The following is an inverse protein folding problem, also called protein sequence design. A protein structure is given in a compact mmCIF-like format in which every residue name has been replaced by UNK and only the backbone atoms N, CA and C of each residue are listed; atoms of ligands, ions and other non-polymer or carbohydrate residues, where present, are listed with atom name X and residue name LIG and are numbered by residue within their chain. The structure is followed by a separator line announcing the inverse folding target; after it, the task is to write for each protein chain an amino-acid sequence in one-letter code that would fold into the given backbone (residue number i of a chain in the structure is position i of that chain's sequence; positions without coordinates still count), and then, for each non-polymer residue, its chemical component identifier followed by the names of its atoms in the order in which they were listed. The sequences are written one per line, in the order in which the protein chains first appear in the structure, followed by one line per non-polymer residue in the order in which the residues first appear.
data_IF_124521211484
#
_entry.id   IF_124521211484
#
_cell.length_a   1.000
_cell.length_b   1.000
_cell.length_c   1.000
_cell.angle_alpha   90.00
_cell.angle_beta   90.00
_cell.angle_gamma   90.00
#
_symmetry.space_group_name_H-M   'P 1'
#
loop_
_entity.id
_entity.type
_entity.pdbx_description
1 polymer ?
#
# COMPACT_ATOMS: atom_id res chain seq x y z
N UNK A 1 -35.24 -55.19 -22.15
CA UNK A 1 -35.92 -53.67 -21.85
C UNK A 1 -34.77 -53.24 -20.61
N UNK A 2 -34.17 -53.48 -20.10
CA UNK A 2 -33.55 -52.97 -18.94
C UNK A 2 -32.79 -52.26 -19.62
N UNK A 3 -31.53 -52.38 -20.89
CA UNK A 3 -30.15 -52.11 -21.48
C UNK A 3 -30.77 -50.60 -21.84
N UNK A 4 -32.04 -50.78 -22.78
CA UNK A 4 -32.68 -49.51 -23.45
C UNK A 4 -32.94 -48.32 -22.55
N UNK A 5 -33.11 -48.62 -21.13
CA UNK A 5 -33.59 -47.93 -19.87
C UNK A 5 -32.17 -46.85 -19.64
N UNK A 6 -31.54 -47.98 -19.39
CA UNK A 6 -30.16 -47.78 -18.94
C UNK A 6 -29.37 -46.06 -20.44
N UNK A 7 -29.68 -46.56 -21.15
CA UNK A 7 -28.79 -45.66 -22.33
C UNK A 7 -29.91 -44.13 -22.51
N UNK A 8 -31.43 -44.30 -22.31
CA UNK A 8 -31.87 -43.29 -21.80
C UNK A 8 -31.81 -42.67 -20.91
N UNK A 9 -31.38 -43.14 -19.75
CA UNK A 9 -31.01 -42.08 -18.51
C UNK A 9 -29.38 -41.52 -18.54
N UNK A 10 -28.55 -42.53 -19.38
CA UNK A 10 -27.32 -42.30 -19.77
C UNK A 10 -27.13 -40.50 -20.56
N UNK A 11 -27.88 -40.69 -21.54
CA UNK A 11 -28.40 -39.51 -22.16
C UNK A 11 -29.00 -38.38 -22.19
N UNK A 12 -30.01 -38.65 -21.17
CA UNK A 12 -30.73 -37.50 -20.18
C UNK A 12 -29.69 -36.93 -19.21
N UNK A 13 -28.43 -37.46 -18.69
CA UNK A 13 -27.81 -37.03 -17.44
C UNK A 13 -26.88 -36.02 -18.14
N UNK A 14 -25.70 -36.75 -19.71
CA UNK A 14 -25.23 -36.31 -20.14
C UNK A 14 -25.73 -34.94 -20.89
N UNK A 15 -26.72 -34.79 -21.41
CA UNK A 15 -27.27 -33.47 -22.22
C UNK A 15 -27.52 -32.74 -21.00
N UNK A 16 -27.97 -33.07 -19.61
CA UNK A 16 -27.88 -31.77 -18.61
C UNK A 16 -26.92 -31.34 -18.09
N UNK A 17 -25.68 -32.38 -18.04
CA UNK A 17 -24.42 -32.01 -17.99
C UNK A 17 -23.86 -31.10 -18.84
N UNK A 18 -24.07 -31.46 -19.75
CA UNK A 18 -23.49 -30.62 -21.41
C UNK A 18 -24.52 -29.28 -20.87
N UNK A 19 -25.50 -29.24 -20.73
CA UNK A 19 -25.78 -28.07 -21.00
C UNK A 19 -25.96 -26.99 -19.60
N UNK A 20 -25.23 -27.55 -18.07
CA UNK A 20 -25.05 -26.96 -17.43
C UNK A 20 -23.70 -26.78 -17.47
N UNK A 21 -22.76 -27.00 -18.21
CA UNK A 21 -21.41 -26.87 -18.50
C UNK A 21 -21.52 -25.41 -19.72
N UNK A 22 -22.08 -26.17 -20.21
CA UNK A 22 -22.88 -25.06 -21.75
C UNK A 22 -22.82 -23.57 -20.60
N UNK A 23 -24.02 -23.76 -19.94
CA UNK A 23 -24.60 -22.63 -19.68
C UNK A 23 -23.51 -22.03 -18.59
N UNK A 24 -22.18 -22.50 -17.45
CA UNK A 24 -21.27 -21.86 -16.91
C UNK A 24 -20.42 -21.30 -17.89
N UNK A 25 -19.92 -21.98 -19.31
CA UNK A 25 -18.95 -21.43 -19.79
C UNK A 25 -19.67 -20.21 -20.61
N UNK A 26 -20.74 -19.65 -20.64
CA UNK A 26 -21.54 -18.64 -21.01
C UNK A 26 -22.30 -17.70 -20.01
N UNK A 27 -21.79 -17.65 -19.08
CA UNK A 27 -22.76 -17.01 -17.58
C UNK A 27 -21.60 -15.59 -17.40
N UNK A 28 -22.11 -14.38 -17.61
CA UNK A 28 -21.43 -13.36 -17.02
C UNK A 28 -20.60 -13.78 -14.87
N UNK A 29 -19.44 -13.04 -15.11
CA UNK A 29 -19.37 -13.21 -13.74
C UNK A 29 -20.21 -12.91 -12.79
N UNK A 30 -20.47 -13.59 -11.21
CA UNK A 30 -21.09 -13.50 -10.18
C UNK A 30 -20.33 -12.16 -9.07
N UNK A 31 -21.44 -11.40 -8.78
CA UNK A 31 -20.83 -10.68 -7.43
C UNK A 31 -19.94 -11.10 -6.44
N UNK A 32 -19.56 -12.39 -6.13
CA UNK A 32 -18.50 -13.01 -5.44
C UNK A 32 -16.78 -12.94 -6.54
N UNK A 33 -17.12 -13.77 -7.72
CA UNK A 33 -16.22 -13.59 -8.48
C UNK A 33 -15.98 -12.00 -8.71
N UNK A 34 -16.41 -11.52 -9.15
CA UNK A 34 -16.05 -9.47 -9.11
C UNK A 34 -15.20 -9.47 -7.95
N UNK A 35 -16.06 -9.49 -6.60
CA UNK A 35 -14.66 -9.00 -5.80
C UNK A 35 -13.75 -9.77 -5.28
N UNK A 36 -13.62 -11.03 -5.85
CA UNK A 36 -12.41 -11.68 -5.58
C UNK A 36 -11.07 -11.51 -6.97
N UNK A 37 -11.80 -10.79 -7.95
CA UNK A 37 -11.01 -10.58 -9.38
C UNK A 37 -10.10 -8.78 -8.84
N UNK A 38 -11.27 -7.91 -7.81
CA UNK A 38 -10.93 -6.55 -7.21
C UNK A 38 -9.87 -6.88 -6.22
N UNK A 39 -10.25 -7.69 -5.09
CA UNK A 39 -9.10 -8.07 -3.94
C UNK A 39 -7.87 -8.52 -4.55
N UNK A 40 -7.55 -9.44 -5.95
CA UNK A 40 -6.60 -9.95 -6.55
C UNK A 40 -5.56 -9.06 -7.18
N UNK A 41 -6.37 -7.86 -7.91
CA UNK A 41 -6.11 -6.92 -8.36
C UNK A 41 -5.36 -6.05 -7.65
N UNK A 42 -6.02 -5.67 -6.70
CA UNK A 42 -5.81 -4.46 -5.71
C UNK A 42 -4.42 -5.19 -4.56
N UNK A 43 -4.60 -6.44 -4.52
CA UNK A 43 -2.98 -7.21 -3.70
C UNK A 43 -1.86 -7.06 -5.08
N UNK A 44 -1.78 -6.55 -5.79
CA UNK A 44 -1.15 -6.64 -7.19
C UNK A 44 -0.84 -5.66 -7.11
N UNK A 45 -1.30 -4.23 -7.02
CA UNK A 45 -1.11 -2.99 -7.98
C UNK A 45 0.57 -2.49 -7.03
N UNK A 46 1.03 -2.97 -6.08
CA UNK A 46 2.60 -2.53 -5.28
C UNK A 46 3.26 -2.73 -6.67
N UNK A 47 3.37 -4.16 -7.86
CA UNK A 47 3.94 -4.77 -8.64
C UNK A 47 3.72 -4.43 -10.18
N UNK A 48 2.03 -3.75 -10.62
CA UNK A 48 1.92 -3.99 -11.56
C UNK A 48 1.77 -2.33 -11.41
N UNK A 49 1.73 -1.55 -11.00
CA UNK A 49 1.49 -0.60 -11.22
C UNK A 49 2.98 0.25 -11.36
N UNK A 50 3.32 1.05 -12.39
CA UNK A 50 4.26 2.11 -12.20
C UNK A 50 4.16 2.89 -10.89
N UNK A 51 5.61 3.14 -10.29
CA UNK A 51 5.82 3.80 -8.75
C UNK A 51 5.78 5.16 -8.78
N UNK A 52 5.34 5.82 -9.82
CA UNK A 52 5.24 6.87 -9.84
C UNK A 52 3.46 7.48 -9.88
N UNK A 53 2.68 5.93 -9.98
CA UNK A 53 1.67 6.16 -9.95
C UNK A 53 1.06 5.50 -8.13
N UNK A 54 1.79 4.85 -7.57
CA UNK A 54 1.76 4.16 -6.47
C UNK A 54 2.33 6.15 -5.55
N UNK A 55 3.36 6.37 -5.67
CA UNK A 55 3.47 7.50 -5.16
C UNK A 55 3.60 8.81 -5.79
N UNK A 56 2.84 9.76 -6.07
CA UNK A 56 2.59 10.23 -7.24
C UNK A 56 3.99 12.00 -7.18
N UNK A 57 4.19 12.34 -8.41
CA UNK A 57 4.85 13.34 -8.15
C UNK A 57 4.68 15.12 -6.70
N UNK A 58 3.57 14.76 -6.88
CA UNK A 58 2.98 16.05 -6.11
C UNK A 58 1.99 15.28 -4.91
N UNK A 59 1.71 15.31 -3.36
CA UNK A 59 0.81 15.24 -2.64
C UNK A 59 -0.11 16.04 -1.91
N UNK A 60 -0.92 16.72 -2.15
CA UNK A 60 -1.80 17.44 -1.18
C UNK A 60 -1.61 17.01 0.18
N UNK A 61 -1.63 18.11 1.31
CA UNK A 61 -1.49 18.63 2.75
C UNK A 61 -2.48 19.52 3.44
N UNK A 62 -3.18 19.30 5.04
CA UNK A 62 -3.01 20.81 5.16
C UNK A 62 -1.95 20.99 6.06
N UNK A 63 -2.01 22.37 5.56
CA UNK A 63 -0.85 23.41 6.19
C UNK A 63 -1.42 23.96 8.02
N UNK A 64 -0.32 23.88 8.72
CA UNK A 64 -0.87 24.03 9.65
C UNK A 64 -1.41 25.09 10.49
N UNK A 65 -1.13 26.30 9.64
CA UNK A 65 -1.62 28.13 9.48
C UNK A 65 -3.14 27.46 8.60
N UNK A 66 -3.50 26.21 8.17
CA UNK A 66 -4.81 26.34 7.75
C UNK A 66 -4.39 26.79 6.21
N UNK A 67 -5.30 26.18 4.73
CA UNK A 67 -4.92 26.02 3.92
C UNK A 67 -4.58 24.34 3.11
N UNK A 68 -4.06 24.41 1.82
CA UNK A 68 -3.39 23.24 1.24
C UNK A 68 -2.27 23.28 1.10
N UNK A 69 -1.38 23.00 0.91
CA UNK A 69 -0.05 22.61 0.38
C UNK A 69 -0.02 21.53 -0.13
N UNK A 70 1.51 21.63 -0.94
CA UNK A 70 1.84 20.52 -1.37
C UNK A 70 3.18 19.66 -1.49
N UNK A 71 3.47 18.56 -0.96
CA UNK A 71 4.72 17.65 -1.00
C UNK A 71 4.99 17.26 -2.32
N UNK A 72 6.12 17.79 -2.73
CA UNK A 72 6.90 17.31 -3.68
C UNK A 72 7.96 15.96 -3.56
N UNK A 73 7.96 15.00 -4.56
CA UNK A 73 8.52 13.73 -4.17
C UNK A 73 9.87 13.57 -5.07
N UNK A 74 10.99 14.13 -4.17
CA UNK A 74 12.38 14.04 -4.01
C UNK A 74 12.84 12.56 -5.12
N UNK A 75 12.24 11.53 -4.69
CA UNK A 75 12.76 10.33 -5.69
C UNK A 75 11.90 9.16 -4.99
N UNK A 76 12.42 8.13 -5.73
CA UNK A 76 11.41 6.72 -5.48
C UNK A 76 12.36 5.70 -5.31
N UNK A 77 12.75 4.44 -4.66
CA UNK A 77 13.56 3.42 -4.01
C UNK A 77 13.20 2.47 -5.30
N UNK A 78 14.39 1.99 -5.93
CA UNK A 78 14.37 1.07 -6.79
C UNK A 78 14.74 -0.45 -6.05
N UNK A 79 14.84 -0.28 -4.50
CA UNK A 79 14.65 -1.81 -3.67
C UNK A 79 13.38 -1.53 -2.88
N UNK A 80 13.49 -2.86 -3.19
CA UNK A 80 11.54 -3.38 -2.56
C UNK A 80 11.66 -3.94 -2.07
N UNK A 81 13.09 -4.36 -0.96
CA UNK A 81 12.81 -5.41 -0.24
C UNK A 81 12.59 -5.17 1.42
N UNK A 82 11.79 -6.01 1.68
CA UNK A 82 11.34 -5.97 3.22
C UNK A 82 12.25 -5.50 4.18
N UNK A 83 13.02 -6.93 4.21
CA UNK A 83 14.53 -6.27 5.40
C UNK A 83 15.17 -5.05 4.82
N UNK A 84 15.33 -4.47 6.12
CA UNK A 84 15.74 -3.57 6.75
C UNK A 84 14.85 -2.46 5.54
N UNK A 85 14.10 -2.19 5.56
CA UNK A 85 12.45 -1.28 5.37
C UNK A 85 12.12 -0.28 6.45
N UNK A 86 12.43 -1.15 7.64
CA UNK A 86 11.96 -0.85 8.73
C UNK A 86 12.74 -0.84 9.97
N UNK A 87 12.88 -0.38 11.46
CA UNK A 87 12.83 -1.05 12.30
C UNK A 87 13.57 -2.19 12.57
N UNK A 88 14.36 -3.10 13.35
CA UNK A 88 14.84 -4.35 13.29
C UNK A 88 13.61 -4.80 14.52
N UNK A 89 12.82 -4.16 15.22
CA UNK A 89 11.88 -4.40 16.09
C UNK A 89 10.20 -4.80 15.87
N UNK A 90 10.69 -4.45 14.26
CA UNK A 90 9.91 -4.56 13.47
C UNK A 90 9.61 -5.60 12.82
N UNK A 91 10.87 -6.42 12.11
CA UNK A 91 10.67 -6.80 11.09
C UNK A 91 10.49 -8.36 11.32
N UNK A 92 10.65 -9.01 12.68
CA UNK A 92 9.92 -9.91 12.96
C UNK A 92 8.73 -9.80 12.69
N UNK A 93 7.78 -9.02 12.78
CA UNK A 93 6.27 -8.78 12.62
C UNK A 93 5.90 -8.61 11.18
N UNK A 94 7.25 -8.41 10.06
CA UNK A 94 6.39 -8.20 8.56
C UNK A 94 7.05 -9.35 8.28
N UNK A 95 7.76 -10.12 8.68
CA UNK A 95 8.12 -11.43 8.56
C UNK A 95 6.93 -12.70 8.34
N UNK A 96 6.86 -12.60 9.85
CA UNK A 96 5.82 -13.31 10.58
C UNK A 96 4.24 -13.27 9.31
N UNK A 97 4.15 -11.60 9.15
CA UNK A 97 2.76 -11.88 8.14
C UNK A 97 3.10 -11.90 7.11
N UNK A 98 4.09 -12.57 6.33
CA UNK A 98 4.45 -12.98 5.00
C UNK A 98 4.69 -11.42 4.15
N UNK A 99 5.38 -10.44 4.96
CA UNK A 99 5.59 -9.48 3.79
C UNK A 99 6.19 -9.85 2.33
N UNK A 100 5.67 -8.90 1.23
CA UNK A 100 6.31 -9.68 -0.20
C UNK A 100 7.26 -8.13 -0.70
N UNK A 101 6.64 -7.12 -0.22
CA UNK A 101 7.63 -5.71 -0.80
C UNK A 101 7.33 -4.91 0.06
N UNK A 102 8.56 -3.65 0.46
CA UNK A 102 8.38 -2.69 1.22
C UNK A 102 8.91 -1.70 0.14
N UNK A 103 7.80 -0.60 -1.05
CA UNK A 103 8.55 0.18 -1.71
C UNK A 103 8.02 1.86 -1.14
N UNK A 104 9.06 2.64 -1.23
CA UNK A 104 9.53 3.74 -0.44
C UNK A 104 10.00 4.59 -1.36
N UNK A 105 9.13 6.18 -1.12
CA UNK A 105 9.38 7.36 -1.53
C UNK A 105 9.76 8.28 -0.74
N UNK A 106 10.69 9.49 -1.02
CA UNK A 106 10.78 10.86 -0.31
C UNK A 106 10.16 11.32 -0.54
N UNK A 107 9.68 12.61 0.11
CA UNK A 107 8.54 13.70 -0.34
C UNK A 107 9.52 14.97 0.79
N UNK A 108 9.62 16.38 0.05
CA UNK A 108 9.83 17.35 0.89
C UNK A 108 8.30 18.01 1.28
N UNK A 109 8.21 19.23 1.96
CA UNK A 109 6.88 19.51 2.34
C UNK A 109 7.12 21.13 1.09
N UNK A 110 6.32 22.03 1.37
CA UNK A 110 6.24 22.77 0.19
C UNK A 110 7.39 23.83 0.86
N UNK A 111 7.38 23.87 2.06
CA UNK A 111 8.30 25.29 2.88
C UNK A 111 9.95 24.70 2.95
N UNK A 112 10.08 23.69 1.98
CA UNK A 112 11.13 22.75 2.34
C UNK A 112 12.00 22.86 3.73
N UNK A 113 11.28 22.74 4.69
CA UNK A 113 11.41 22.45 6.29
C UNK A 113 11.75 20.54 6.80
N UNK A 114 10.61 20.32 5.64
CA UNK A 114 10.77 18.90 6.16
C UNK A 114 10.19 17.89 5.61
N UNK A 115 11.32 16.61 5.81
CA UNK A 115 11.37 15.64 4.96
C UNK A 115 10.18 14.20 5.20
N UNK A 116 9.70 13.90 4.87
CA UNK A 116 8.99 12.34 4.85
C UNK A 116 8.86 11.45 3.88
N UNK A 117 9.69 10.60 4.23
CA UNK A 117 9.36 8.64 3.51
C UNK A 117 8.34 8.33 3.72
N UNK A 118 7.56 8.41 2.67
CA UNK A 118 6.50 6.95 2.73
C UNK A 118 6.57 5.84 2.25
N UNK A 119 6.69 5.26 2.78
CA UNK A 119 6.88 3.30 2.90
C UNK A 119 5.39 2.71 3.03
N UNK A 120 5.65 2.18 1.50
CA UNK A 120 4.29 0.89 1.28
C UNK A 120 4.49 -0.63 1.30
N UNK A 121 4.34 -1.14 2.60
CA UNK A 121 4.40 -2.64 2.57
C UNK A 121 3.03 -3.42 2.22
N UNK A 122 3.41 -4.75 1.52
CA UNK A 122 2.70 -5.52 0.73
C UNK A 122 2.28 -6.52 1.41
N UNK A 123 1.60 -7.41 2.24
CA UNK A 123 0.84 -8.53 2.11
C UNK A 123 -0.03 -9.16 1.24
N UNK A 124 -0.10 -11.14 1.85
CA UNK A 124 -1.02 -11.47 1.10
C UNK A 124 -2.27 -11.04 1.43
N UNK A 125 -2.94 -10.65 2.20
CA UNK A 125 -4.46 -10.02 2.45
C UNK A 125 -4.33 -9.58 3.51
N UNK A 126 -5.50 -8.71 3.84
CA UNK A 126 -5.90 -7.76 4.62
C UNK A 126 -5.68 -8.10 6.26
N UNK A 127 -5.93 -9.41 6.57
CA UNK A 127 -5.70 -9.94 8.16
C UNK A 127 -3.91 -9.88 8.47
N UNK A 128 -3.48 -10.34 7.36
CA UNK A 128 -2.03 -10.64 7.27
C UNK A 128 -1.11 -8.52 7.69
N UNK A 129 -1.80 -7.63 6.98
CA UNK A 129 -1.27 -6.66 6.73
C UNK A 129 -2.15 -5.38 8.14
N UNK A 130 -3.02 -6.16 8.68
CA UNK A 130 -3.10 -5.35 9.84
C UNK A 130 -2.57 -6.15 11.01
N UNK A 131 -2.14 -7.48 10.77
CA UNK A 131 -1.03 -7.89 11.88
C UNK A 131 0.29 -7.31 11.80
N UNK A 132 0.97 -7.20 10.81
CA UNK A 132 1.75 -6.48 10.79
C UNK A 132 2.09 -4.61 11.57
N UNK A 133 1.08 -4.35 11.05
CA UNK A 133 0.17 -2.79 11.29
C UNK A 133 0.31 -2.65 13.07
N UNK A 134 -0.19 -3.42 13.82
CA UNK A 134 -0.09 -3.62 15.20
C UNK A 134 1.68 -3.70 15.71
N UNK A 135 2.71 -3.87 14.91
CA UNK A 135 3.90 -4.25 15.46
C UNK A 135 4.23 -2.16 15.27
N UNK A 136 3.65 -1.40 14.80
CA UNK A 136 4.07 0.19 14.78
C UNK A 136 3.37 0.76 15.90
N UNK A 137 3.69 2.24 16.13
CA UNK A 137 3.32 3.11 17.53
C UNK A 137 1.86 3.68 16.37
N UNK A 138 0.52 3.68 17.07
CA UNK A 138 0.03 4.72 16.62
C UNK A 138 -0.46 5.65 17.14
N UNK A 139 0.63 6.45 17.95
CA UNK A 139 0.61 7.64 18.41
C UNK A 139 1.70 8.94 17.80
N UNK A 140 2.12 8.09 16.55
CA UNK A 140 3.21 9.38 16.31
C UNK A 140 4.66 9.13 16.41
N UNK A 141 4.83 7.92 17.02
CA UNK A 141 6.50 7.73 17.59
C UNK A 141 7.24 7.21 16.28
N UNK A 142 8.28 7.58 16.37
CA UNK A 142 9.15 7.26 14.88
C UNK A 142 9.44 6.10 15.33
N UNK A 143 9.80 5.17 16.23
CA UNK A 143 10.29 3.85 16.32
C UNK A 143 9.90 3.13 17.31
N UNK A 144 9.18 2.06 16.80
CA UNK A 144 9.70 1.00 15.83
C UNK A 144 9.10 2.03 14.81
N UNK A 145 9.51 1.94 13.28
CA UNK A 145 9.04 2.72 12.36
C UNK A 145 9.45 2.43 11.18
N UNK A 146 9.24 3.05 9.81
CA UNK A 146 9.66 2.97 8.94
C UNK A 146 11.12 3.89 8.70
N UNK A 147 12.74 3.24 8.21
CA UNK A 147 13.76 3.99 8.05
C UNK A 147 13.84 4.73 6.97
N UNK A 148 14.11 6.17 6.97
CA UNK A 148 14.24 7.27 5.75
C UNK A 148 15.08 6.94 5.00
N UNK A 149 14.47 7.58 3.41
CA UNK A 149 15.09 7.09 2.41
C UNK A 149 15.89 8.29 2.15
N UNK A 150 17.09 8.25 2.68
CA UNK A 150 17.97 9.55 1.39
C UNK A 150 18.47 9.18 0.23
N UNK A 151 18.41 10.56 -0.29
CA UNK A 151 19.15 11.00 -2.01
C UNK A 151 20.38 10.78 -1.50
N UNK A 152 20.97 10.99 -2.35
CA UNK A 152 22.76 11.42 -2.51
C UNK A 152 22.53 12.75 -3.59
N UNK A 153 23.34 13.86 -3.35
CA UNK A 153 23.14 14.97 -3.70
C UNK A 153 21.87 15.82 -3.85
N UNK A 154 20.84 15.13 -2.83
CA UNK A 154 19.38 16.13 -2.74
C UNK A 154 19.49 16.81 -1.34
N UNK A 155 18.49 16.91 -1.30
CA UNK A 155 18.32 18.28 -0.07
C UNK A 155 17.35 17.42 1.19
N UNK A 156 17.80 15.70 0.85
CA UNK A 156 17.03 14.56 1.42
C UNK A 156 18.38 13.48 2.25
N UNK A 157 19.23 13.96 1.35
CA UNK A 157 20.98 13.25 1.57
C UNK A 157 21.21 12.89 2.67
N UNK A 158 20.92 13.62 3.76
CA UNK A 158 21.28 13.53 5.34
C UNK A 158 19.90 13.11 6.12
N UNK A 159 19.11 12.92 5.64
CA UNK A 159 17.95 12.21 5.98
C UNK A 159 18.19 10.94 6.69
N UNK A 160 18.39 10.19 7.80
CA UNK A 160 19.26 9.41 8.41
C UNK A 160 18.48 8.42 9.27
N UNK A 161 18.84 7.76 9.96
CA UNK A 161 17.76 7.50 11.29
C UNK A 161 17.93 8.43 12.35
N UNK A 162 18.69 9.02 12.52
CA UNK A 162 19.08 9.93 13.66
C UNK A 162 18.26 11.26 13.60
N UNK A 163 17.43 11.34 12.50
CA UNK A 163 17.11 12.92 12.16
C UNK A 163 15.39 12.34 12.41
N UNK A 164 15.00 11.39 12.61
CA UNK A 164 13.86 11.23 12.66
C UNK A 164 12.82 11.63 13.91
N UNK A 165 11.70 12.00 14.06
CA UNK A 165 10.90 12.86 14.94
C UNK A 165 9.75 12.57 14.99
N UNK A 166 8.92 12.00 13.48
CA UNK A 166 7.98 11.32 13.80
C UNK A 166 7.41 10.10 13.02
N UNK A 167 6.75 9.52 13.53
CA UNK A 167 6.02 8.30 12.34
C UNK A 167 4.52 8.45 12.34
N UNK A 168 3.84 7.33 11.07
CA UNK A 168 3.05 6.93 11.21
C UNK A 168 2.44 5.45 10.81
N UNK A 169 1.59 4.83 10.87
CA UNK A 169 0.81 3.91 10.34
C UNK A 169 -0.41 4.25 9.79
N UNK A 170 -0.63 3.62 8.91
CA UNK A 170 -2.37 3.59 8.26
C UNK A 170 -2.53 2.20 7.54
N UNK A 171 -3.34 1.31 7.68
CA UNK A 171 -3.77 0.11 7.48
C UNK A 171 -4.94 0.11 6.74
N UNK A 172 -4.99 -0.38 5.09
CA UNK A 172 -6.23 -0.65 4.40
C UNK A 172 -5.93 -1.52 3.24
N UNK A 173 -6.97 -3.05 3.30
CA UNK A 173 -6.92 -4.29 1.95
C UNK A 173 -5.35 -4.56 2.56
N UNK A 174 -4.81 -5.28 1.87
CA UNK A 174 -3.21 -5.95 2.07
C UNK A 174 -1.97 -4.81 1.76
N UNK A 175 -2.18 -3.75 2.21
CA UNK A 175 -1.53 -3.05 2.63
C UNK A 175 -1.40 -1.99 3.78
N UNK A 176 0.09 -1.76 4.63
CA UNK A 176 0.29 -1.00 5.44
C UNK A 176 0.90 0.37 5.40
N UNK A 177 0.86 1.10 5.33
CA UNK A 177 1.60 2.44 4.91
C UNK A 177 2.34 3.14 5.77
N UNK A 178 3.61 2.94 5.77
CA UNK A 178 4.09 4.29 6.94
C UNK A 178 4.15 5.30 7.05
N UNK A 179 4.89 6.53 7.56
CA UNK A 179 5.31 7.56 7.44
C UNK A 179 7.06 7.17 8.10
N UNK A 180 8.27 8.07 8.06
CA UNK A 180 8.89 8.33 8.78
C UNK A 180 9.08 10.30 8.25
N UNK A 181 9.01 11.33 9.45
CA UNK A 181 9.08 12.74 9.13
C UNK A 181 10.57 12.93 9.97
N UNK A 182 11.33 14.12 9.73
CA UNK A 182 12.16 14.97 10.23
C UNK A 182 12.70 15.96 9.50
N UNK A 183 13.70 17.22 9.89
CA UNK A 183 13.57 18.56 9.39
C UNK A 183 14.94 18.39 8.36
N UNK A 184 14.59 18.66 6.94
CA UNK A 184 15.90 18.78 6.00
C UNK A 184 17.18 19.19 5.95
N UNK A 185 17.54 20.17 7.30
CA UNK A 185 18.49 20.27 7.75
C UNK A 185 19.76 18.94 8.77
N UNK A 186 18.53 17.90 8.37
CA UNK A 186 19.71 16.68 8.95
C UNK A 186 19.87 16.49 10.51
N UNK A 187 19.15 17.58 11.07
CA UNK A 187 19.42 17.70 12.70
C UNK A 187 19.54 16.59 13.16
N UNK A 188 19.71 15.65 14.37
CA UNK A 188 19.25 15.06 14.87
C UNK A 188 18.18 14.95 15.68
N UNK A 189 17.55 14.37 16.09
CA UNK A 189 15.93 14.42 17.47
C UNK A 189 16.02 14.87 18.33
N UNK A 190 17.43 14.62 18.73
CA UNK A 190 18.05 14.43 20.17
C UNK A 190 18.31 16.02 20.30
N UNK A 191 19.22 16.52 18.99
CA UNK A 191 19.36 18.34 18.82
C UNK A 191 18.41 19.20 18.85
N UNK A 192 17.12 18.57 18.08
CA UNK A 192 15.73 19.37 18.07
C UNK A 192 15.67 19.80 19.65
N UNK A 193 15.44 21.15 19.37
CA UNK A 193 14.96 22.00 20.69
C UNK A 193 13.51 21.72 21.20
N UNK A 194 12.77 22.12 21.80
CA UNK A 194 11.12 21.65 21.77
C UNK A 194 10.61 21.02 20.81
N UNK A 195 10.19 19.89 21.49
CA UNK A 195 9.35 18.71 20.57
C UNK A 195 8.08 19.50 19.45
N UNK A 196 7.91 19.63 18.25
CA UNK A 196 6.49 20.38 17.59
C UNK A 196 6.23 19.23 16.81
N UNK A 197 5.66 18.04 17.40
CA UNK A 197 4.66 17.42 16.68
C UNK A 197 3.87 17.77 15.53
N UNK A 198 2.86 18.68 15.57
CA UNK A 198 2.00 19.01 14.79
C UNK A 198 2.74 19.68 13.00
N UNK A 199 4.28 19.87 13.03
CA UNK A 199 5.11 20.00 12.09
C UNK A 199 5.38 18.98 10.80
N UNK A 200 5.11 17.96 12.19
CA UNK A 200 5.18 16.36 11.10
C UNK A 200 3.54 15.84 11.15
N UNK A 201 2.84 16.12 11.68
CA UNK A 201 1.10 15.34 11.42
C UNK A 201 0.96 15.60 10.11
N UNK A 202 1.20 16.06 8.91
CA UNK A 202 0.59 15.83 7.47
C UNK A 202 1.46 14.61 6.88
N UNK A 203 3.05 14.04 7.43
CA UNK A 203 3.21 12.53 6.88
C UNK A 203 2.44 12.16 6.76
N UNK A 204 1.10 11.47 8.09
CA UNK A 204 -0.11 10.95 8.30
C UNK A 204 -0.99 11.08 6.98
N UNK A 205 -1.30 12.81 6.13
CA UNK A 205 -2.30 12.87 5.31
C UNK A 205 -1.52 12.15 3.96
N UNK A 206 -0.54 12.38 4.05
CA UNK A 206 0.27 11.88 2.86
C UNK A 206 0.13 10.17 2.75
N UNK A 207 0.76 9.89 3.92
CA UNK A 207 -0.18 8.32 3.55
C UNK A 207 -1.08 7.59 3.65
N UNK A 208 -2.57 8.32 4.03
CA UNK A 208 -3.81 8.30 3.91
C UNK A 208 -3.83 8.76 1.94
N UNK A 209 -3.12 9.23 1.46
CA UNK A 209 -3.45 9.63 -0.04
C UNK A 209 -2.74 8.37 -0.75
N UNK A 210 -1.67 8.33 -0.42
CA UNK A 210 -1.22 6.98 -0.63
C UNK A 210 -1.74 5.34 -0.66
N UNK A 211 -2.20 5.39 0.29
CA UNK A 211 -3.32 4.08 1.11
C UNK A 211 -4.70 3.68 0.01
N UNK A 212 -5.15 5.40 -0.24
CA UNK A 212 -6.76 5.22 -0.33
C UNK A 212 -6.29 5.20 -1.69
N UNK A 213 -5.23 5.51 -2.53
CA UNK A 213 -5.49 5.43 -4.18
C UNK A 213 -4.77 3.96 -3.85
N UNK A 214 -3.74 3.35 -3.62
CA UNK A 214 -3.84 1.74 -3.81
C UNK A 214 -4.88 1.03 -3.34
N UNK A 215 -6.13 0.97 -2.79
CA UNK A 215 -7.13 0.52 -2.23
C UNK A 215 -8.56 0.74 -2.81
N UNK A 216 -8.68 2.11 -3.37
CA UNK A 216 -9.53 2.53 -3.78
C UNK A 216 -9.88 1.17 -5.12
N UNK A 217 -11.42 0.57 -5.19
CA UNK A 217 -11.88 -0.62 -6.05
C UNK A 217 -11.90 0.11 -7.16
N UNK A 218 -11.21 -0.11 -8.36
CA UNK A 218 -11.93 -0.69 -9.56
C UNK A 218 -12.73 -1.80 -9.73
N UNK A 219 -14.31 -1.07 -9.89
CA UNK A 219 -14.79 -2.16 -10.81
C UNK A 219 -14.55 -2.50 -11.84
N UNK A 220 -14.16 -3.84 -12.20
CA UNK A 220 -13.92 -4.37 -13.46
C UNK A 220 -15.22 -4.05 -14.32
N UNK A 221 -14.99 -2.76 -15.30
CA UNK A 221 -16.07 -2.69 -16.50
C UNK A 221 -16.21 -3.81 -17.65
N UNK A 222 -16.86 -4.32 -17.52
CA UNK A 222 -17.01 -5.63 -18.52
C UNK A 222 -17.45 -5.11 -19.95
N UNK A 223 -17.78 -4.06 -19.94
CA UNK A 223 -18.83 -3.22 -21.12
C UNK A 223 -17.23 -2.51 -21.26
N UNK A 224 -16.48 -2.15 -20.76
CA UNK A 224 -15.03 -1.35 -21.26
C UNK A 224 -13.88 -2.31 -22.04
N UNK A 225 -13.61 -2.06 -23.26
CA UNK A 225 -12.24 -2.66 -24.21
C UNK A 225 -11.22 -3.74 -23.19
N UNK A 226 -10.66 -2.36 -21.90
CA UNK A 226 -9.74 -2.58 -21.62
C UNK A 226 -9.76 -3.61 -20.36
N UNK A 227 -10.88 -4.60 -20.33
CA UNK A 227 -11.61 -5.61 -19.38
C UNK A 227 -11.54 -6.92 -20.22
N UNK A 228 -11.39 -7.90 -19.53
CA UNK A 228 -11.62 -9.44 -20.30
C UNK A 228 -12.28 -9.74 -19.28
N UNK A 229 -13.76 -10.02 -19.55
CA UNK A 229 -14.60 -10.68 -19.29
C UNK A 229 -14.97 -11.69 -20.17
#
# INVERSE_FOLDING_TARGET
MAASALTLVCAVTAGVAAGAAGTELTRGPNTAELRAAVQRETAERWRTWAAGRVFPARLPYSAEQGGTEQASRIGISPRTSCAGAVDTAADGALRAAGCRAVLRATYIDELRGVLVTVGVAAFPDERAAARAGAAFPQAGEPVPGLRPLAFRGTVADRFTPAVRQAGSVRQAGPYVVLTTAGQADGRPASTAGEQRPAVFAFGGELAAHVLHRLTTPRLPDCAAPEWQC
#
